data_IF_819997970561
#
_entry.id   IF_819997970561
#
_cell.length_a   1.000
_cell.length_b   1.000
_cell.length_c   1.000
_cell.angle_alpha   90.00
_cell.angle_beta   90.00
_cell.angle_gamma   90.00
#
_symmetry.space_group_name_H-M   'P 1'
#
loop_
_entity.id
_entity.type
_entity.pdbx_description
1 polymer ?
#
# COMPACT_ATOMS: atom_id res chain seq x y z
N UNK A 1 25.86 29.69 6.45
CA UNK A 1 25.67 29.26 5.44
C UNK A 1 25.95 27.68 5.73
N UNK A 2 24.48 26.95 5.66
CA UNK A 2 24.10 25.59 4.47
C UNK A 2 22.95 25.74 4.36
N UNK A 3 22.49 25.50 3.54
CA UNK A 3 21.53 24.80 2.36
C UNK A 3 20.45 23.73 2.93
N UNK A 4 19.53 24.09 3.32
CA UNK A 4 17.96 23.67 2.77
C UNK A 4 17.94 22.11 2.01
N UNK A 5 17.82 21.33 2.82
CA UNK A 5 17.17 19.87 2.46
C UNK A 5 15.91 19.72 2.40
N UNK A 6 14.72 20.49 1.95
CA UNK A 6 13.84 20.50 1.79
C UNK A 6 12.94 20.80 0.53
N UNK A 7 13.55 20.23 -0.81
CA UNK A 7 12.73 19.98 -1.78
C UNK A 7 13.17 19.36 -2.62
N UNK A 8 12.70 17.91 -2.42
CA UNK A 8 12.72 16.93 -3.45
C UNK A 8 12.10 15.48 -2.88
N UNK A 9 11.03 15.86 -2.42
CA UNK A 9 9.79 15.17 -2.15
C UNK A 9 8.23 15.38 -2.48
N UNK A 10 8.13 16.29 -3.30
CA UNK A 10 7.06 17.07 -3.52
C UNK A 10 6.86 16.05 -5.23
N UNK A 11 8.02 15.39 -5.88
CA UNK A 11 7.40 15.48 -7.29
C UNK A 11 7.01 13.43 -7.38
N UNK A 12 6.70 13.13 -6.27
CA UNK A 12 5.98 11.01 -6.11
C UNK A 12 5.06 11.50 -5.80
N UNK A 13 4.17 12.67 -5.99
CA UNK A 13 3.08 12.41 -5.54
C UNK A 13 1.79 12.71 -6.54
N UNK A 14 2.34 12.82 -7.85
CA UNK A 14 1.47 13.03 -9.52
C UNK A 14 0.99 11.89 -10.09
N UNK A 15 1.19 10.67 -9.81
CA UNK A 15 1.64 9.64 -10.89
C UNK A 15 0.12 8.96 -10.70
N UNK A 16 -0.74 9.61 -9.97
CA UNK A 16 -1.98 8.90 -9.69
C UNK A 16 -3.44 9.30 -10.51
N UNK A 17 -3.19 10.21 -10.95
CA UNK A 17 -4.44 11.11 -11.91
C UNK A 17 -3.28 12.28 -13.16
N UNK A 18 -3.69 12.00 -14.36
CA UNK A 18 -2.81 12.39 -15.47
C UNK A 18 -2.66 14.27 -15.06
N UNK A 19 -3.48 14.71 -14.22
CA UNK A 19 -3.36 16.55 -13.83
C UNK A 19 -2.83 16.07 -12.29
N UNK A 20 -2.22 17.34 -11.91
CA UNK A 20 -2.12 17.46 -10.41
C UNK A 20 -3.21 18.32 -9.91
N UNK A 21 -3.00 18.21 -8.39
CA UNK A 21 -4.31 18.38 -7.65
C UNK A 21 -4.61 20.38 -7.86
N UNK A 22 -3.27 20.89 -7.81
CA UNK A 22 -3.58 22.36 -8.05
C UNK A 22 -4.03 22.76 -8.89
N UNK A 23 -3.81 21.54 -10.10
CA UNK A 23 -4.83 22.14 -11.43
C UNK A 23 -6.41 22.00 -11.26
N UNK A 24 -6.66 20.28 -10.91
CA UNK A 24 -8.04 20.27 -10.49
C UNK A 24 -8.98 21.13 -9.44
N UNK A 25 -8.04 21.87 -8.97
CA UNK A 25 -9.64 22.21 -7.83
C UNK A 25 -9.68 23.67 -8.15
N UNK A 26 -8.90 24.72 -9.17
CA UNK A 26 -9.17 25.55 -9.84
C UNK A 26 -10.33 25.47 -11.08
N UNK A 27 -10.31 24.43 -11.75
CA UNK A 27 -11.11 23.33 -12.75
C UNK A 27 -12.40 23.27 -12.56
N UNK A 28 -12.41 22.25 -10.87
CA UNK A 28 -13.69 22.69 -10.29
C UNK A 28 -14.86 22.91 -9.87
N UNK A 29 -13.70 24.47 -8.69
CA UNK A 29 -14.25 25.62 -8.39
C UNK A 29 -15.06 26.96 -9.42
N UNK A 30 -14.51 26.95 -10.42
CA UNK A 30 -14.55 27.39 -11.91
C UNK A 30 -16.00 26.84 -12.44
N UNK A 31 -16.22 25.53 -12.43
CA UNK A 31 -17.19 24.47 -12.49
C UNK A 31 -18.43 24.98 -12.19
N UNK A 32 -18.25 24.99 -10.49
CA UNK A 32 -18.95 25.52 -9.57
C UNK A 32 -19.74 26.72 -9.18
N UNK A 33 -18.44 27.48 -9.58
CA UNK A 33 -19.19 28.91 -9.56
C UNK A 33 -20.31 29.10 -10.16
N UNK A 34 -19.72 28.24 -12.48
CA UNK A 34 -20.61 28.53 -13.31
C UNK A 34 -22.16 27.65 -13.21
N UNK A 35 -22.53 27.01 -11.63
CA UNK A 35 -23.50 26.13 -11.48
C UNK A 35 -24.45 25.11 -12.91
N UNK A 36 -23.21 24.71 -12.88
CA UNK A 36 -23.64 23.73 -14.34
C UNK A 36 -24.15 22.93 -14.63
N UNK A 37 -25.08 22.47 -15.09
CA UNK A 37 -25.72 21.37 -15.92
C UNK A 37 -24.60 20.11 -16.78
N UNK A 38 -24.91 19.47 -17.69
CA UNK A 38 -23.98 18.50 -18.43
C UNK A 38 -23.35 19.25 -19.67
N UNK A 39 -24.02 20.14 -20.58
CA UNK A 39 -23.97 20.90 -21.43
C UNK A 39 -22.31 22.11 -21.32
N UNK A 40 -22.88 22.52 -19.78
CA UNK A 40 -21.62 23.43 -20.00
C UNK A 40 -20.45 22.82 -19.05
N UNK A 41 -20.33 21.46 -19.21
CA UNK A 41 -19.27 20.95 -18.62
C UNK A 41 -18.19 20.61 -19.62
N UNK A 42 -19.35 20.06 -21.18
CA UNK A 42 -18.43 20.28 -22.23
C UNK A 42 -17.87 21.46 -22.62
N UNK A 43 -18.20 22.87 -22.03
CA UNK A 43 -17.59 24.09 -22.55
C UNK A 43 -16.19 24.07 -21.54
N UNK A 44 -15.99 23.45 -20.10
CA UNK A 44 -15.23 23.91 -19.63
C UNK A 44 -14.08 22.82 -20.12
N UNK A 45 -14.20 21.60 -20.37
CA UNK A 45 -13.42 20.61 -21.19
C UNK A 45 -12.70 21.31 -22.40
N UNK A 46 -13.13 21.92 -23.23
CA UNK A 46 -12.96 22.62 -24.67
C UNK A 46 -11.82 23.56 -23.71
N UNK A 47 -12.34 24.47 -22.92
CA UNK A 47 -11.93 25.45 -22.38
C UNK A 47 -10.51 25.01 -21.70
N UNK A 48 -10.16 23.81 -20.76
CA UNK A 48 -9.18 23.50 -20.32
C UNK A 48 -8.43 22.22 -20.83
N UNK A 49 -8.94 21.97 -21.81
CA UNK A 49 -8.55 20.28 -23.13
C UNK A 49 -8.32 19.32 -22.33
N UNK A 50 -9.23 19.15 -21.43
CA UNK A 50 -9.38 18.16 -20.68
C UNK A 50 -11.18 17.39 -21.05
N UNK A 51 -11.14 16.06 -21.38
CA UNK A 51 -12.34 14.91 -21.68
C UNK A 51 -13.64 15.24 -20.56
N UNK A 52 -14.94 15.30 -21.00
CA UNK A 52 -15.52 15.27 -20.28
C UNK A 52 -15.58 14.23 -19.11
N UNK A 53 -15.63 13.23 -19.24
CA UNK A 53 -15.41 11.91 -18.18
C UNK A 53 -14.44 12.05 -17.50
N UNK A 54 -13.26 13.07 -17.46
CA UNK A 54 -11.99 13.81 -16.38
C UNK A 54 -12.69 14.54 -15.21
N UNK A 55 -13.57 15.26 -15.81
CA UNK A 55 -14.17 16.75 -15.06
C UNK A 55 -14.89 15.20 -13.90
N UNK A 56 -15.96 14.83 -14.54
CA UNK A 56 -17.02 13.79 -13.69
C UNK A 56 -16.30 12.89 -12.88
N UNK A 57 -15.00 12.34 -13.18
CA UNK A 57 -14.64 11.43 -12.09
C UNK A 57 -13.85 12.17 -11.29
N UNK A 58 -13.37 13.38 -11.43
CA UNK A 58 -12.72 14.40 -10.49
C UNK A 58 -14.10 15.26 -9.70
N UNK A 59 -15.09 15.47 -10.32
CA UNK A 59 -16.25 15.68 -9.31
C UNK A 59 -16.66 14.33 -8.61
N UNK A 60 -16.85 13.29 -8.66
CA UNK A 60 -16.31 12.43 -7.99
C UNK A 60 -15.50 11.51 -6.94
N UNK A 61 -14.01 12.13 -7.02
CA UNK A 61 -12.86 12.18 -6.35
C UNK A 61 -12.00 12.77 -7.16
N UNK A 62 -11.65 14.12 -5.81
CA UNK A 62 -10.37 14.70 -6.78
C UNK A 62 -9.20 14.29 -6.12
N UNK A 63 -8.78 13.20 -5.39
CA UNK A 63 -8.07 13.18 -4.69
C UNK A 63 -7.40 12.00 -5.52
N UNK A 64 -6.10 11.40 -5.98
CA UNK A 64 -5.70 10.20 -6.55
C UNK A 64 -5.82 8.58 -6.20
N UNK A 65 -6.14 7.83 -6.77
CA UNK A 65 -5.80 6.06 -5.94
C UNK A 65 -4.44 6.00 -5.59
N UNK A 66 -3.78 6.18 -5.06
CA UNK A 66 -2.11 5.57 -4.56
C UNK A 66 -2.45 4.28 -4.89
N UNK A 67 -3.54 3.59 -3.71
CA UNK A 67 -3.14 1.91 -3.69
C UNK A 67 -4.41 1.65 -4.22
N UNK A 68 -4.37 0.34 -4.57
CA UNK A 68 -5.66 -0.64 -5.18
C UNK A 68 -5.89 -1.74 -4.44
N UNK A 69 -6.70 -2.02 -3.50
CA UNK A 69 -7.33 -3.14 -2.83
C UNK A 69 -7.18 -4.20 -3.69
N UNK A 70 -6.59 -4.89 -3.99
CA UNK A 70 -6.43 -6.08 -4.43
C UNK A 70 -6.19 -7.67 -3.37
N UNK A 71 -7.02 -8.52 -3.49
CA UNK A 71 -6.95 -9.75 -2.58
C UNK A 71 -5.21 -10.53 -3.29
N UNK A 72 -4.63 -10.62 -2.37
CA UNK A 72 -3.90 -11.35 -3.19
C UNK A 72 -4.35 -13.05 -3.58
N UNK A 73 -4.31 -13.37 -4.88
CA UNK A 73 -4.59 -14.18 -5.51
C UNK A 73 -4.00 -15.84 -5.81
N UNK A 74 -2.85 -15.86 -5.68
CA UNK A 74 -2.28 -17.03 -5.81
C UNK A 74 -2.24 -18.22 -3.83
N UNK A 75 -2.03 -16.65 -2.99
CA UNK A 75 -1.75 -17.56 -1.39
C UNK A 75 -3.18 -17.30 -0.69
N UNK A 76 -3.14 -18.44 -0.54
CA UNK A 76 -4.97 -17.80 0.38
C UNK A 76 -4.34 -18.22 2.18
N UNK A 77 -5.14 -16.58 2.18
CA UNK A 77 -4.71 -16.15 3.83
C UNK A 77 -4.89 -17.38 5.02
N UNK A 78 -6.21 -18.07 5.19
CA UNK A 78 -6.00 -18.75 6.03
C UNK A 78 -5.02 -19.86 5.82
N UNK A 79 -4.94 -20.38 4.93
CA UNK A 79 -4.00 -21.51 4.45
C UNK A 79 -2.46 -21.39 5.14
N UNK A 80 -2.30 -20.26 4.57
CA UNK A 80 -0.78 -19.71 5.25
C UNK A 80 -0.71 -19.10 6.51
N UNK A 81 -1.93 -18.73 7.19
CA UNK A 81 -2.37 -18.77 8.97
C UNK A 81 -1.90 -19.96 9.87
N UNK A 82 -2.22 -20.86 9.42
CA UNK A 82 -2.64 -22.25 9.64
C UNK A 82 -1.14 -23.13 9.61
N UNK A 83 -0.07 -22.73 8.51
CA UNK A 83 1.19 -22.95 8.31
C UNK A 83 2.09 -22.77 9.24
N UNK A 84 1.95 -20.86 9.73
CA UNK A 84 2.47 -20.59 10.66
C UNK A 84 2.41 -21.34 11.96
N UNK A 85 1.06 -21.52 12.05
CA UNK A 85 0.76 -22.00 13.12
C UNK A 85 1.03 -23.35 13.42
N UNK A 86 1.26 -24.16 12.57
CA UNK A 86 1.80 -25.28 12.98
C UNK A 86 3.09 -25.44 12.70
N UNK A 87 3.85 -24.71 11.79
CA UNK A 87 5.11 -24.52 11.93
C UNK A 87 6.02 -23.19 11.69
N UNK A 88 5.91 -22.81 13.11
CA UNK A 88 6.10 -21.48 13.83
C UNK A 88 7.92 -21.28 13.46
N UNK A 89 8.78 -22.30 12.84
CA UNK A 89 10.41 -22.27 12.68
C UNK A 89 10.41 -22.42 11.64
N UNK A 90 9.83 -22.97 10.54
CA UNK A 90 9.74 -23.36 9.36
C UNK A 90 10.46 -22.26 8.40
N UNK A 91 11.56 -22.08 7.39
CA UNK A 91 12.10 -21.35 6.71
C UNK A 91 11.12 -21.51 5.51
N UNK A 92 11.27 -19.57 4.65
CA UNK A 92 10.20 -19.51 3.93
C UNK A 92 10.10 -20.85 2.44
N UNK A 93 11.47 -21.00 2.26
CA UNK A 93 11.91 -22.46 1.35
C UNK A 93 11.11 -23.39 1.57
N UNK A 94 10.62 -24.18 2.56
CA UNK A 94 9.92 -25.08 2.91
C UNK A 94 8.71 -24.76 3.30
N UNK A 95 8.06 -23.56 3.46
CA UNK A 95 6.76 -23.42 3.49
C UNK A 95 6.30 -23.08 1.75
N UNK A 96 7.53 -22.40 1.42
CA UNK A 96 6.94 -22.39 -0.44
C UNK A 96 6.87 -23.78 -1.45
N UNK A 97 7.54 -24.69 -0.45
CA UNK A 97 7.86 -26.03 -1.03
C UNK A 97 6.60 -26.89 -0.73
N UNK A 98 6.09 -26.55 0.59
CA UNK A 98 4.51 -27.28 0.74
C UNK A 98 3.40 -26.53 0.15
N UNK A 99 3.88 -25.44 -0.20
CA UNK A 99 2.46 -24.76 -0.47
C UNK A 99 2.36 -24.22 -2.63
N UNK A 100 3.38 -25.07 -3.03
CA UNK A 100 3.45 -25.06 -4.25
C UNK A 100 4.04 -23.56 -4.94
N UNK A 101 4.26 -22.70 -4.20
CA UNK A 101 4.54 -21.11 -4.46
C UNK A 101 6.34 -20.66 -4.62
N UNK A 102 6.59 -19.88 -4.83
CA UNK A 102 7.84 -19.23 -4.59
C UNK A 102 7.85 -18.52 -3.15
N UNK A 103 9.23 -18.71 -2.90
CA UNK A 103 9.83 -18.24 -1.75
C UNK A 103 9.82 -16.79 -1.47
N UNK A 104 9.64 -15.98 -2.05
CA UNK A 104 9.25 -14.65 -2.35
C UNK A 104 7.75 -14.56 -2.29
N UNK A 105 7.14 -14.89 -2.95
CA UNK A 105 5.66 -15.15 -2.89
C UNK A 105 5.06 -14.97 -1.28
N UNK A 106 5.51 -15.88 -0.28
CA UNK A 106 5.40 -16.47 0.86
C UNK A 106 6.21 -15.58 1.50
N UNK A 107 7.35 -14.52 1.22
CA UNK A 107 7.77 -13.40 2.09
C UNK A 107 6.88 -12.31 2.22
N UNK A 108 6.62 -11.88 0.76
CA UNK A 108 5.53 -10.90 0.83
C UNK A 108 3.91 -11.40 1.70
N UNK A 109 3.40 -12.23 1.42
CA UNK A 109 2.54 -13.17 2.11
C UNK A 109 2.13 -12.92 3.71
N UNK A 110 3.76 -13.47 4.20
CA UNK A 110 3.99 -12.72 5.65
C UNK A 110 3.82 -11.50 6.11
N UNK A 111 4.65 -10.43 5.34
CA UNK A 111 4.61 -9.33 5.51
C UNK A 111 2.86 -8.64 5.52
N UNK A 112 2.24 -9.08 4.44
CA UNK A 112 1.15 -8.56 4.26
C UNK A 112 -0.12 -9.07 5.51
N UNK A 113 0.43 -10.46 6.41
CA UNK A 113 0.31 -10.81 7.22
C UNK A 113 -0.25 -10.29 8.60
N UNK A 114 1.33 -8.93 8.36
CA UNK A 114 1.48 -8.50 10.05
C UNK A 114 2.70 -9.38 10.65
N UNK A 115 3.28 -10.85 9.80
CA UNK A 115 4.52 -11.46 10.74
C UNK A 115 6.07 -10.79 10.02
N UNK A 116 6.47 -10.82 11.31
CA UNK A 116 8.05 -10.18 11.33
C UNK A 116 8.99 -11.09 12.33
N UNK A 117 9.80 -11.77 11.71
CA UNK A 117 11.03 -12.50 12.54
C UNK A 117 12.07 -11.88 12.70
N UNK A 118 12.15 -11.39 13.95
CA UNK A 118 14.00 -11.08 14.64
C UNK A 118 14.01 -11.98 14.86
N UNK A 119 15.75 -12.54 14.09
CA UNK A 119 16.34 -13.62 15.01
C UNK A 119 17.12 -12.74 16.49
N UNK A 120 17.27 -13.40 17.51
CA UNK A 120 17.92 -12.59 18.72
C UNK A 120 18.89 -13.63 18.74
N UNK A 121 20.35 -13.07 18.61
CA UNK A 121 21.53 -13.76 18.69
C UNK A 121 21.62 -13.79 20.15
N UNK A 122 21.18 -15.28 21.22
CA UNK A 122 21.55 -14.93 22.15
C UNK A 122 23.21 -15.03 22.41
N UNK A 123 23.63 -13.56 22.75
CA UNK A 123 25.64 -13.84 23.46
C UNK A 123 25.45 -15.31 24.23
N UNK A 124 26.85 -15.77 24.32
CA UNK A 124 26.96 -16.99 24.94
C UNK A 124 27.03 -16.74 26.77
N UNK A 125 26.45 -15.56 27.30
CA UNK A 125 26.82 -15.75 28.52
C UNK A 125 25.70 -15.48 28.92
N UNK A 126 24.30 -15.68 28.37
CA UNK A 126 22.95 -15.33 28.82
C UNK A 126 22.18 -16.97 29.26
N UNK A 127 22.83 -17.51 29.91
CA UNK A 127 22.69 -19.44 30.22
C UNK A 127 21.52 -19.37 31.42
N UNK A 128 20.88 -18.50 31.79
CA UNK A 128 20.18 -18.24 32.98
C UNK A 128 18.72 -17.70 33.21
N UNK A 129 18.42 -18.07 32.04
CA UNK A 129 17.01 -17.56 31.88
C UNK A 129 16.39 -18.93 31.01
N UNK A 130 15.52 -19.60 32.11
CA UNK A 130 14.56 -20.48 31.18
C UNK A 130 13.63 -20.55 29.73
N UNK A 131 14.58 -20.95 29.08
CA UNK A 131 13.88 -21.75 27.61
C UNK A 131 12.22 -21.30 27.82
N UNK A 132 11.80 -20.10 26.71
CA UNK A 132 10.38 -20.12 26.39
C UNK A 132 10.53 -20.78 25.47
N UNK A 133 10.19 -22.21 25.74
CA UNK A 133 9.52 -23.24 24.23
C UNK A 133 8.28 -22.31 23.92
N UNK A 134 8.43 -22.14 22.73
CA UNK A 134 7.52 -21.81 21.48
C UNK A 134 7.31 -20.04 21.69
N UNK A 135 7.46 -19.70 21.14
CA UNK A 135 6.98 -18.23 21.18
C UNK A 135 6.37 -18.01 20.03
N UNK A 136 5.20 -17.49 20.12
CA UNK A 136 4.42 -17.62 18.61
C UNK A 136 4.46 -16.31 17.66
N UNK A 137 4.44 -16.49 16.72
CA UNK A 137 4.72 -15.57 15.37
C UNK A 137 3.58 -14.30 16.10
N UNK A 138 4.28 -13.38 16.38
CA UNK A 138 3.44 -12.20 17.08
C UNK A 138 2.94 -11.86 15.34
N UNK A 139 1.27 -10.97 15.63
CA UNK A 139 1.57 -10.30 14.24
C UNK A 139 1.71 -8.88 15.26
N UNK A 140 2.20 -7.77 14.10
CA UNK A 140 2.03 -6.72 14.10
C UNK A 140 1.17 -5.83 14.29
N UNK A 141 0.69 -5.12 15.74
CA UNK A 141 -0.18 -4.07 15.72
C UNK A 141 0.22 -2.79 15.39
N UNK A 142 -0.66 -2.45 14.56
CA UNK A 142 -0.44 -1.30 13.51
C UNK A 142 -0.38 -0.06 14.56
N UNK A 143 0.06 0.90 14.42
CA UNK A 143 0.06 2.33 15.37
C UNK A 143 -0.59 3.63 14.96
#
# INVERSE_FOLDING_TARGET
MHFVWHRRYKLMYTLAMTYPLKFRQPVLAIKKQEKRTYAETAETATRFCVGIARLMRWAKRIEPCLTRDKPATKINRAALLLEVETYPDASQYERAQRMGVSARGICDALKRAGFSYKKTFYHPKLEKISKPSSRPMKPVIPR
#
